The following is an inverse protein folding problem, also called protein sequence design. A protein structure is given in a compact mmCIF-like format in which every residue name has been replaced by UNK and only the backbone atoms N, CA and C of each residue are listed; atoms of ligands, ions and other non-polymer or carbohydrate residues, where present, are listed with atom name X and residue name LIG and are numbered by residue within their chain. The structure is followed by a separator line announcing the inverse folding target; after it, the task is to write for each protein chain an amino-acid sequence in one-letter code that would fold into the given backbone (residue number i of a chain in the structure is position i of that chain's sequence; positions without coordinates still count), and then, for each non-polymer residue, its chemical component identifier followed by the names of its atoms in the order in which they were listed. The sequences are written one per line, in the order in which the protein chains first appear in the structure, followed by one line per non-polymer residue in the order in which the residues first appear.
data_IF_723504165025
#
_entry.id   IF_723504165025
#
_cell.length_a   1.000
_cell.length_b   1.000
_cell.length_c   1.000
_cell.angle_alpha   90.00
_cell.angle_beta   90.00
_cell.angle_gamma   90.00
#
_symmetry.space_group_name_H-M   'P 1'
#
loop_
_entity.id
_entity.type
_entity.pdbx_description
1 polymer ?
#
# COMPACT_ATOMS: atom_id res chain seq x y z
N UNK A 1 25.00 -19.03 23.54
CA UNK A 1 25.99 -19.79 23.64
C UNK A 1 26.10 -20.82 25.20
N UNK A 2 25.56 -22.18 25.05
CA UNK A 2 25.77 -22.64 26.85
C UNK A 2 25.93 -23.87 26.38
N UNK A 3 26.17 -24.88 25.31
CA UNK A 3 26.53 -25.81 24.88
C UNK A 3 27.93 -26.58 25.80
N UNK A 4 29.07 -26.21 26.43
CA UNK A 4 29.82 -26.34 26.90
C UNK A 4 30.52 -25.29 27.97
N UNK A 5 29.37 -24.78 28.78
CA UNK A 5 29.94 -23.71 29.97
C UNK A 5 29.26 -24.77 31.29
N UNK A 6 30.15 -24.21 31.95
CA UNK A 6 29.71 -25.07 33.04
C UNK A 6 28.59 -24.15 34.14
N UNK A 7 28.20 -24.16 35.31
CA UNK A 7 27.04 -23.49 36.09
C UNK A 7 27.30 -22.37 36.26
N UNK A 8 28.31 -21.78 36.07
CA UNK A 8 29.39 -20.30 36.17
C UNK A 8 29.10 -19.66 35.03
N UNK A 9 28.85 -20.48 33.87
CA UNK A 9 29.04 -19.87 32.50
C UNK A 9 29.94 -19.75 32.10
N UNK A 10 31.20 -20.47 32.12
CA UNK A 10 32.59 -20.46 31.80
C UNK A 10 32.69 -21.80 31.03
N UNK A 11 33.73 -21.73 30.23
CA UNK A 11 33.55 -22.40 29.43
C UNK A 11 34.55 -23.79 29.89
N UNK A 12 33.88 -25.17 29.35
CA UNK A 12 34.69 -26.39 30.48
C UNK A 12 35.50 -26.76 29.19
N UNK A 13 36.54 -27.27 29.25
CA UNK A 13 37.03 -28.36 28.06
C UNK A 13 37.00 -29.96 28.55
N UNK A 14 36.19 -29.94 29.71
CA UNK A 14 36.08 -31.39 30.47
C UNK A 14 34.70 -31.71 29.64
N UNK A 15 33.32 -30.66 29.69
CA UNK A 15 32.42 -30.83 28.88
C UNK A 15 32.37 -30.73 27.42
N UNK A 16 33.48 -30.34 26.88
CA UNK A 16 33.51 -30.61 25.03
C UNK A 16 34.13 -31.76 24.91
N UNK A 17 35.10 -32.18 26.24
CA UNK A 17 35.88 -33.81 25.43
C UNK A 17 34.53 -34.91 25.68
N UNK A 18 33.95 -34.50 26.47
CA UNK A 18 32.88 -35.62 26.65
C UNK A 18 31.68 -35.72 25.97
N UNK A 19 31.44 -34.27 25.12
CA UNK A 19 30.57 -34.51 24.13
C UNK A 19 31.48 -35.32 22.91
N UNK A 20 32.34 -34.54 22.27
CA UNK A 20 32.93 -35.37 21.62
C UNK A 20 33.00 -36.72 21.52
N UNK A 21 33.12 -37.13 22.78
CA UNK A 21 32.73 -38.83 22.44
C UNK A 21 31.74 -39.33 22.83
N UNK A 22 30.65 -38.78 23.18
CA UNK A 22 29.30 -39.09 23.42
C UNK A 22 28.49 -38.65 22.24
N UNK A 23 28.38 -37.78 21.02
CA UNK A 23 27.84 -37.10 20.45
C UNK A 23 28.87 -36.05 18.86
N UNK A 24 29.55 -37.14 18.54
CA UNK A 24 30.66 -37.07 17.78
C UNK A 24 30.01 -35.87 16.80
N UNK A 25 29.04 -36.66 16.05
CA UNK A 25 28.00 -36.21 14.83
C UNK A 25 27.82 -34.72 15.33
N UNK A 26 26.99 -34.50 16.50
CA UNK A 26 26.43 -33.41 16.73
C UNK A 26 27.63 -32.14 16.85
N UNK A 27 28.55 -32.55 17.42
CA UNK A 27 29.97 -31.90 17.67
C UNK A 27 30.77 -31.05 15.85
N UNK A 28 30.78 -32.32 15.44
CA UNK A 28 31.11 -31.84 14.60
C UNK A 28 30.13 -31.16 12.73
N UNK A 29 29.15 -31.40 13.34
CA UNK A 29 27.75 -29.93 12.73
C UNK A 29 27.93 -28.75 13.57
N UNK A 30 28.46 -29.00 15.02
CA UNK A 30 28.45 -27.51 15.45
C UNK A 30 29.53 -26.40 15.01
N UNK A 31 30.90 -27.60 14.72
CA UNK A 31 31.92 -27.51 14.30
C UNK A 31 31.97 -26.58 12.53
N UNK A 32 30.62 -27.04 11.76
CA UNK A 32 30.98 -26.60 10.82
C UNK A 32 29.99 -25.15 10.73
N UNK A 33 29.30 -25.12 11.44
CA UNK A 33 28.29 -24.06 11.79
C UNK A 33 28.80 -22.89 12.51
N UNK A 34 29.95 -22.92 12.89
CA UNK A 34 30.77 -22.30 13.65
C UNK A 34 31.83 -21.60 12.31
N UNK A 35 32.36 -22.21 11.73
CA UNK A 35 33.26 -22.50 10.76
C UNK A 35 32.65 -21.55 9.80
N UNK A 36 31.25 -21.60 9.24
CA UNK A 36 30.64 -20.81 8.36
C UNK A 36 30.43 -19.66 8.60
N UNK A 37 29.92 -19.65 10.30
CA UNK A 37 29.86 -18.23 10.60
C UNK A 37 30.43 -17.31 10.99
N UNK A 38 31.56 -17.92 11.02
CA UNK A 38 33.24 -16.97 11.34
C UNK A 38 33.85 -16.50 10.15
N UNK A 39 33.69 -17.68 8.93
CA UNK A 39 34.15 -17.66 7.70
C UNK A 39 33.12 -16.40 7.21
N UNK A 40 31.84 -16.37 7.13
CA UNK A 40 31.03 -15.38 6.38
C UNK A 40 31.54 -13.95 7.08
N UNK A 41 31.20 -13.97 8.91
CA UNK A 41 31.82 -12.93 9.46
C UNK A 41 32.93 -12.01 9.06
N UNK A 42 34.19 -12.75 8.70
CA UNK A 42 35.35 -12.75 8.72
C UNK A 42 35.08 -11.96 7.29
N UNK A 43 34.56 -12.76 6.05
CA UNK A 43 34.14 -11.85 5.26
C UNK A 43 33.34 -10.75 4.48
N UNK A 44 33.14 -10.47 5.28
CA UNK A 44 31.72 -9.26 5.92
C UNK A 44 32.87 -8.34 6.53
N UNK A 45 33.11 -8.49 7.12
CA UNK A 45 34.93 -7.58 7.64
C UNK A 45 35.55 -7.18 7.10
N UNK A 46 36.06 -8.00 6.05
CA UNK A 46 37.36 -7.65 4.98
C UNK A 46 36.94 -7.05 4.20
N UNK A 47 35.73 -7.28 3.43
CA UNK A 47 34.61 -6.63 2.58
C UNK A 47 34.31 -5.18 2.88
N UNK A 48 33.58 -5.45 4.04
CA UNK A 48 32.73 -4.12 4.10
C UNK A 48 33.55 -3.40 5.67
N UNK A 49 33.81 -3.91 6.19
CA UNK A 49 34.22 -3.60 7.71
C UNK A 49 34.75 -1.97 8.51
N UNK A 50 35.21 -2.08 7.00
CA UNK A 50 35.91 -0.22 7.52
C UNK A 50 37.60 -0.43 7.27
N UNK A 51 37.81 0.57 7.71
CA UNK A 51 39.62 0.58 7.74
C UNK A 51 40.22 -0.22 9.16
N UNK A 52 41.06 -0.86 9.24
CA UNK A 52 41.34 -2.06 10.48
C UNK A 52 42.48 -1.66 10.10
N UNK A 53 43.58 -1.79 11.61
CA UNK A 53 45.24 -1.54 11.89
C UNK A 53 45.14 -2.83 12.35
N UNK A 54 46.23 -3.68 11.13
CA UNK A 54 46.03 -5.01 11.15
C UNK A 54 47.80 -5.00 11.25
N UNK A 55 49.01 -5.00 12.87
CA UNK A 55 50.39 -4.87 12.25
C UNK A 55 50.61 -3.57 12.01
N UNK A 56 51.78 -4.04 11.32
CA UNK A 56 52.18 -2.62 10.40
C UNK A 56 51.20 -2.29 8.78
N UNK A 57 50.12 -3.41 8.50
CA UNK A 57 49.20 -3.12 7.48
C UNK A 57 47.71 -2.50 7.93
N UNK A 58 47.00 -1.92 7.16
CA UNK A 58 45.63 -1.89 7.21
C UNK A 58 44.65 -2.58 6.11
N UNK A 59 43.81 -2.97 6.86
CA UNK A 59 42.70 -3.45 6.14
C UNK A 59 42.16 -2.66 5.89
N UNK A 60 40.74 -2.80 4.68
CA UNK A 60 40.15 -1.58 4.35
C UNK A 60 38.82 -2.55 3.94
N UNK A 61 37.95 -1.92 4.49
CA UNK A 61 36.30 -1.87 4.10
C UNK A 61 35.62 -0.90 3.76
N UNK A 62 34.43 -1.23 3.95
CA UNK A 62 33.61 0.03 3.88
C UNK A 62 33.26 0.77 5.55
N UNK A 63 33.58 2.16 5.66
CA UNK A 63 34.26 2.71 6.62
C UNK A 63 33.36 4.32 6.94
N UNK A 64 32.21 4.05 7.83
CA UNK A 64 31.57 5.48 8.47
C UNK A 64 32.68 6.81 8.35
N UNK A 65 32.69 7.53 7.69
CA UNK A 65 33.48 8.85 8.02
C UNK A 65 33.05 9.80 8.98
N UNK A 66 33.82 10.69 9.23
CA UNK A 66 33.73 11.15 10.67
C UNK A 66 32.55 12.10 10.40
N UNK A 67 32.96 12.70 9.02
CA UNK A 67 31.94 13.82 8.17
C UNK A 67 30.46 13.47 8.36
N UNK A 68 30.21 11.78 7.97
CA UNK A 68 28.82 11.47 7.61
C UNK A 68 28.27 11.40 9.22
N UNK A 69 29.06 10.86 10.30
CA UNK A 69 28.87 10.82 11.79
C UNK A 69 28.54 11.76 12.12
N UNK A 70 29.20 12.79 11.74
CA UNK A 70 28.72 14.26 12.36
C UNK A 70 27.72 15.27 11.43
N UNK A 71 27.26 14.68 9.95
CA UNK A 71 26.22 14.90 9.35
C UNK A 71 25.21 14.93 9.88
N UNK A 72 24.47 13.08 10.44
CA UNK A 72 23.90 12.39 11.12
C UNK A 72 23.16 12.73 12.46
N UNK A 73 24.33 13.16 12.86
CA UNK A 73 24.12 13.29 14.70
C UNK A 73 23.39 15.14 14.25
N UNK A 74 24.11 15.77 13.21
CA UNK A 74 22.99 17.09 12.88
C UNK A 74 21.92 17.03 12.44
N UNK A 75 21.56 16.18 12.00
CA UNK A 75 20.32 15.67 11.17
C UNK A 75 19.41 15.36 12.79
N UNK A 76 19.68 14.55 13.27
CA UNK A 76 19.23 13.59 14.64
C UNK A 76 18.93 15.37 15.64
N UNK A 77 20.09 16.01 15.99
CA UNK A 77 19.78 17.09 16.65
C UNK A 77 18.78 18.70 16.04
N UNK A 78 18.52 18.46 15.11
CA UNK A 78 17.59 19.06 14.28
C UNK A 78 16.55 18.70 13.93
N UNK A 79 15.62 18.91 14.92
CA UNK A 79 14.12 18.76 15.54
C UNK A 79 13.16 19.52 15.37
N UNK A 80 11.67 19.39 14.71
CA UNK A 80 10.68 20.37 14.27
C UNK A 80 9.52 20.23 15.32
N UNK A 81 8.80 20.52 15.51
CA UNK A 81 7.25 20.37 16.14
C UNK A 81 6.34 20.96 15.64
N UNK A 82 5.47 20.30 15.37
CA UNK A 82 4.17 21.34 14.02
C UNK A 82 3.07 20.74 15.01
N UNK A 83 2.19 21.83 14.69
CA UNK A 83 0.24 21.50 14.43
C UNK A 83 0.41 20.81 13.48
N UNK A 84 -0.80 19.92 13.29
CA UNK A 84 -0.94 19.65 12.03
C UNK A 84 -2.42 19.32 11.82
N UNK A 85 -3.14 20.03 10.82
CA UNK A 85 -4.78 19.91 10.57
C UNK A 85 -5.21 18.67 10.10
N UNK A 86 -5.71 17.65 10.25
CA UNK A 86 -6.08 16.82 9.62
C UNK A 86 -7.63 16.14 9.08
N UNK A 87 -7.76 16.07 7.86
CA UNK A 87 -8.99 15.57 7.18
C UNK A 87 -8.98 14.15 6.98
N UNK A 88 -9.68 13.61 7.34
CA UNK A 88 -10.26 12.03 7.04
C UNK A 88 -11.09 11.91 5.85
N UNK A 89 -10.86 11.19 5.12
CA UNK A 89 -11.13 11.08 3.40
C UNK A 89 -12.20 10.28 3.95
N UNK A 90 -12.22 9.39 5.19
CA UNK A 90 -13.50 8.55 5.31
C UNK A 90 -14.24 8.52 5.60
N UNK A 91 -14.21 10.45 6.29
CA UNK A 91 -15.69 11.22 6.67
C UNK A 91 -16.05 11.93 5.73
N UNK A 92 -16.23 11.54 4.11
CA UNK A 92 -16.44 11.69 2.74
C UNK A 92 -17.89 12.55 3.05
N UNK A 93 -18.54 14.00 3.20
CA UNK A 93 -19.80 14.29 3.39
C UNK A 93 -20.86 13.50 2.85
N UNK A 94 -21.84 13.51 3.38
CA UNK A 94 -23.46 13.17 2.79
C UNK A 94 -23.55 13.49 1.94
N UNK A 95 -23.72 15.34 2.16
CA UNK A 95 -24.33 15.50 1.17
C UNK A 95 -23.30 15.82 -0.73
N UNK A 96 -22.37 15.94 -0.35
CA UNK A 96 -21.14 15.72 -1.33
C UNK A 96 -21.53 13.99 -2.06
N UNK A 97 -22.01 13.27 -1.25
CA UNK A 97 -22.14 12.03 -1.77
C UNK A 97 -23.69 11.99 -2.49
N UNK A 98 -24.64 12.64 -2.11
CA UNK A 98 -25.61 13.07 -2.60
C UNK A 98 -25.70 13.75 -3.82
N UNK A 99 -24.60 14.66 -4.13
CA UNK A 99 -24.96 15.49 -5.17
C UNK A 99 -24.02 15.02 -6.19
N UNK A 100 -22.88 14.07 -5.96
CA UNK A 100 -21.95 13.27 -6.66
C UNK A 100 -23.21 12.52 -7.62
N UNK A 101 -24.20 11.92 -6.71
CA UNK A 101 -25.02 10.60 -7.04
C UNK A 101 -25.98 11.55 -7.81
N UNK A 102 -26.45 12.82 -7.48
CA UNK A 102 -27.87 13.33 -8.99
C UNK A 102 -27.01 13.46 -10.08
N UNK A 103 -25.66 13.66 -9.70
CA UNK A 103 -24.84 14.44 -10.96
C UNK A 103 -24.68 13.24 -12.29
N UNK A 104 -24.70 12.04 -11.49
CA UNK A 104 -24.02 10.89 -12.03
C UNK A 104 -25.52 9.74 -12.67
N UNK A 105 -26.37 10.07 -11.72
CA UNK A 105 -27.62 9.36 -11.46
C UNK A 105 -28.11 8.38 -12.44
N UNK A 106 -27.57 8.54 -13.83
CA UNK A 106 -27.57 7.05 -14.52
C UNK A 106 -26.59 6.06 -14.18
N UNK A 107 -25.62 6.22 -13.57
CA UNK A 107 -24.64 5.43 -13.13
C UNK A 107 -25.53 4.11 -11.81
N UNK A 108 -26.41 4.63 -11.20
CA UNK A 108 -26.89 4.34 -10.06
C UNK A 108 -27.97 3.82 -10.40
N UNK A 109 -28.77 3.70 -11.58
CA UNK A 109 -29.87 2.91 -12.54
C UNK A 109 -29.30 1.03 -11.85
N UNK A 110 -30.56 0.65 -11.22
CA UNK A 110 -29.78 -0.95 -11.24
C UNK A 110 -31.09 -1.75 -11.88
N UNK A 111 -30.85 -2.51 -12.37
CA UNK A 111 -31.44 -3.54 -13.44
C UNK A 111 -31.54 -4.99 -12.86
N UNK A 112 -32.26 -5.56 -13.31
CA UNK A 112 -32.63 -7.16 -13.37
C UNK A 112 -32.67 -7.94 -14.30
N UNK A 113 -31.56 -8.58 -14.89
CA UNK A 113 -31.48 -8.70 -16.14
C UNK A 113 -31.07 -10.50 -16.13
N UNK A 114 -31.43 -11.46 -17.49
CA UNK A 114 -30.97 -12.33 -17.43
C UNK A 114 -30.01 -12.29 -18.52
N UNK A 115 -28.79 -13.06 -18.76
CA UNK A 115 -27.81 -13.00 -19.82
C UNK A 115 -27.27 -14.17 -20.34
N UNK A 116 -27.05 -14.52 -21.90
CA UNK A 116 -26.97 -15.48 -22.03
C UNK A 116 -25.86 -15.20 -22.84
N UNK A 117 -24.62 -15.60 -22.60
CA UNK A 117 -23.41 -15.55 -23.36
C UNK A 117 -22.47 -16.70 -24.47
N UNK A 118 -22.30 -16.41 -25.24
CA UNK A 118 -21.70 -17.36 -26.57
C UNK A 118 -20.13 -16.89 -26.77
N UNK A 119 -19.05 -17.63 -27.16
CA UNK A 119 -18.11 -17.14 -27.72
C UNK A 119 -18.18 -16.84 -29.61
N UNK A 120 -19.15 -16.94 -30.25
CA UNK A 120 -19.34 -16.55 -31.73
C UNK A 120 -20.35 -16.00 -31.62
N UNK A 121 -20.23 -14.37 -32.30
CA UNK A 121 -21.27 -13.20 -32.64
C UNK A 121 -22.39 -14.35 -33.63
N UNK A 122 -21.98 -15.37 -34.81
CA UNK A 122 -23.07 -15.87 -35.60
C UNK A 122 -24.24 -16.55 -34.53
N UNK A 123 -23.59 -17.33 -34.02
CA UNK A 123 -24.15 -17.82 -32.81
C UNK A 123 -24.97 -17.17 -31.56
N UNK A 124 -24.26 -16.20 -31.27
CA UNK A 124 -25.63 -15.19 -30.55
C UNK A 124 -26.50 -15.10 -31.20
N UNK A 125 -26.29 -14.29 -32.76
CA UNK A 125 -27.26 -13.91 -33.63
C UNK A 125 -28.56 -14.97 -33.44
N UNK A 126 -27.77 -16.20 -33.96
CA UNK A 126 -29.13 -17.28 -34.27
C UNK A 126 -29.67 -17.53 -32.88
N UNK A 127 -29.07 -17.82 -31.67
CA UNK A 127 -29.75 -17.88 -30.22
C UNK A 127 -30.59 -16.59 -29.93
N UNK A 128 -30.17 -15.58 -30.39
CA UNK A 128 -30.99 -14.14 -29.89
C UNK A 128 -32.43 -14.50 -31.41
N UNK A 129 -32.63 -14.48 -31.98
CA UNK A 129 -33.30 -14.98 -32.82
C UNK A 129 -34.84 -15.72 -32.90
N UNK A 130 -33.90 -17.19 -32.12
CA UNK A 130 -34.74 -18.28 -31.82
C UNK A 130 -35.55 -17.81 -30.64
N UNK A 131 -34.55 -17.19 -29.43
CA UNK A 131 -35.50 -16.77 -28.42
C UNK A 131 -36.76 -15.97 -28.61
N UNK A 132 -36.10 -14.68 -29.64
CA UNK A 132 -37.49 -13.46 -29.96
C UNK A 132 -38.28 -14.15 -30.63
N UNK A 133 -38.31 -15.47 -31.47
CA UNK A 133 -39.66 -15.93 -32.13
C UNK A 133 -39.92 -17.10 -31.49
N UNK A 134 -39.88 -16.86 -30.30
CA UNK A 134 -40.81 -17.96 -29.06
C UNK A 134 -40.15 -19.47 -29.19
N UNK A 135 -39.33 -19.92 -30.56
CA UNK A 135 -38.74 -21.04 -30.44
C UNK A 135 -38.49 -22.04 -29.55
N UNK A 136 -36.95 -21.23 -28.68
CA UNK A 136 -36.52 -21.50 -27.63
C UNK A 136 -36.84 -20.36 -26.19
N UNK A 137 -37.25 -21.43 -24.61
CA UNK A 137 -37.12 -19.78 -24.16
C UNK A 137 -35.80 -19.24 -23.70
N UNK A 138 -35.80 -18.25 -22.99
CA UNK A 138 -34.62 -17.78 -22.37
C UNK A 138 -33.98 -18.63 -21.95
N UNK A 139 -34.50 -19.21 -21.03
CA UNK A 139 -33.90 -20.06 -19.40
C UNK A 139 -33.41 -21.50 -19.87
N UNK A 140 -33.99 -22.03 -21.11
CA UNK A 140 -33.37 -23.24 -21.98
C UNK A 140 -32.55 -23.01 -22.72
N UNK A 141 -32.56 -22.22 -23.60
CA UNK A 141 -31.24 -21.02 -24.04
C UNK A 141 -29.87 -20.58 -23.41
N UNK A 142 -30.07 -20.07 -21.94
CA UNK A 142 -28.88 -20.08 -21.29
C UNK A 142 -28.15 -21.45 -20.77
N UNK A 143 -29.44 -22.55 -20.71
CA UNK A 143 -28.69 -23.84 -20.12
C UNK A 143 -28.32 -24.86 -21.73
N UNK A 144 -28.60 -24.32 -22.54
CA UNK A 144 -28.42 -25.24 -23.54
C UNK A 144 -26.83 -24.31 -24.05
N UNK A 145 -26.71 -22.95 -24.42
CA UNK A 145 -25.53 -22.24 -25.54
C UNK A 145 -25.12 -21.46 -24.31
N UNK A 146 -25.37 -20.84 -23.27
CA UNK A 146 -24.52 -20.01 -22.42
C UNK A 146 -23.30 -20.61 -21.80
N UNK A 147 -22.40 -19.76 -21.78
CA UNK A 147 -20.79 -20.10 -21.03
C UNK A 147 -20.96 -19.96 -19.49
N UNK A 148 -22.02 -19.34 -19.36
CA UNK A 148 -22.39 -19.07 -17.59
C UNK A 148 -20.94 -18.02 -17.16
N UNK A 149 -20.68 -16.87 -18.14
CA UNK A 149 -19.24 -16.17 -17.57
C UNK A 149 -19.77 -15.13 -16.68
N UNK A 150 -21.05 -14.75 -17.03
CA UNK A 150 -21.79 -13.54 -16.30
C UNK A 150 -22.38 -14.08 -15.31
N UNK A 151 -23.49 -14.93 -15.53
CA UNK A 151 -24.41 -15.76 -14.29
C UNK A 151 -24.10 -17.34 -14.32
N UNK A 152 -25.02 -17.25 -12.76
CA UNK A 152 -24.73 -18.51 -12.41
C UNK A 152 -26.23 -19.57 -13.59
N UNK A 153 -26.13 -20.94 -13.17
CA UNK A 153 -27.15 -21.88 -13.58
C UNK A 153 -28.47 -21.13 -14.37
N UNK A 154 -29.24 -19.77 -14.03
CA UNK A 154 -30.78 -19.66 -14.18
C UNK A 154 -29.93 -18.70 -15.19
N UNK A 155 -29.08 -17.93 -15.55
CA UNK A 155 -28.65 -16.40 -16.60
C UNK A 155 -28.95 -15.47 -15.74
N UNK A 156 -29.43 -15.17 -14.51
CA UNK A 156 -30.13 -14.08 -13.97
C UNK A 156 -28.53 -13.49 -13.25
N UNK A 157 -28.36 -11.93 -13.42
CA UNK A 157 -27.45 -11.22 -12.62
C UNK A 157 -28.72 -9.72 -12.15
N UNK A 158 -29.25 -9.98 -11.46
CA UNK A 158 -30.21 -9.46 -10.69
C UNK A 158 -29.27 -8.23 -9.64
N UNK A 159 -29.59 -7.18 -9.65
CA UNK A 159 -29.46 -6.23 -8.79
C UNK A 159 -28.29 -5.46 -8.76
N UNK A 160 -27.86 -5.27 -10.49
CA UNK A 160 -26.61 -4.80 -11.10
C UNK A 160 -27.03 -2.85 -10.98
N UNK A 161 -25.96 -2.55 -11.00
CA UNK A 161 -26.08 -1.04 -11.24
C UNK A 161 -25.26 -1.01 -12.96
N UNK A 162 -26.06 0.37 -13.40
CA UNK A 162 -25.49 0.53 -14.62
C UNK A 162 -24.00 0.41 -14.65
N UNK A 163 -23.22 0.85 -13.79
CA UNK A 163 -21.98 0.88 -13.83
C UNK A 163 -21.18 -0.44 -13.78
N UNK A 164 -22.04 -1.11 -12.83
CA UNK A 164 -21.57 -2.82 -12.85
C UNK A 164 -21.74 -3.73 -14.25
N UNK A 165 -22.76 -3.27 -15.10
CA UNK A 165 -23.08 -3.69 -16.18
C UNK A 165 -21.94 -3.38 -17.35
N UNK A 166 -22.12 -2.08 -17.56
CA UNK A 166 -20.65 -1.21 -18.15
C UNK A 166 -19.25 -2.07 -18.40
N UNK A 167 -18.75 -2.65 -17.17
CA UNK A 167 -18.04 -3.13 -17.17
C UNK A 167 -17.81 -4.73 -17.55
N UNK A 168 -19.22 -5.14 -18.07
CA UNK A 168 -19.20 -6.31 -19.16
C UNK A 168 -18.74 -6.15 -20.83
N UNK A 169 -18.80 -4.86 -20.55
CA UNK A 169 -19.20 -4.61 -22.50
C UNK A 169 -18.05 -3.96 -22.99
N UNK A 170 -17.56 -4.93 -23.93
CA UNK A 170 -16.31 -4.14 -25.17
C UNK A 170 -16.24 -2.59 -25.35
N UNK A 171 -17.84 -2.27 -25.59
CA UNK A 171 -17.81 -0.77 -26.24
C UNK A 171 -18.53 -0.26 -25.46
N UNK A 172 -18.51 0.66 -24.57
CA UNK A 172 -19.45 1.33 -23.71
C UNK A 172 -20.37 1.92 -24.30
N UNK A 173 -21.06 2.52 -25.08
CA UNK A 173 -21.78 2.80 -26.17
C UNK A 173 -22.85 1.87 -26.08
N UNK A 174 -22.89 0.60 -26.04
CA UNK A 174 -23.82 -0.64 -26.60
C UNK A 174 -24.28 -0.63 -25.39
N UNK A 175 -24.53 0.11 -24.07
CA UNK A 175 -24.54 -0.05 -23.05
C UNK A 175 -26.15 0.54 -23.04
N UNK A 176 -26.79 1.31 -24.28
CA UNK A 176 -27.69 2.03 -24.67
C UNK A 176 -28.89 0.17 -25.06
N UNK A 177 -28.17 0.11 -25.92
CA UNK A 177 -29.30 -1.58 -26.20
C UNK A 177 -29.77 -2.37 -24.96
N UNK A 178 -28.94 -2.37 -23.65
CA UNK A 178 -29.44 -2.79 -22.82
C UNK A 178 -30.41 -1.88 -22.17
N UNK A 179 -30.02 -0.72 -21.82
CA UNK A 179 -31.33 0.14 -21.13
C UNK A 179 -31.96 0.92 -21.44
N UNK A 180 -32.30 0.68 -23.24
CA UNK A 180 -33.63 0.74 -23.78
C UNK A 180 -34.46 -0.39 -23.50
N UNK A 181 -34.40 -1.59 -23.36
CA UNK A 181 -34.95 -2.59 -23.34
C UNK A 181 -36.46 -2.80 -22.17
N UNK A 182 -37.58 -2.83 -22.85
CA UNK A 182 -38.46 -2.69 -22.26
C UNK A 182 -38.62 -4.59 -21.22
N UNK A 183 -39.53 -4.71 -20.75
CA UNK A 183 -39.89 -5.53 -19.45
C UNK A 183 -40.30 -6.87 -20.68
N UNK A 184 -39.45 -7.94 -20.20
CA UNK A 184 -39.28 -9.15 -21.03
C UNK A 184 -38.55 -9.22 -22.58
N UNK A 185 -38.16 -8.05 -23.00
CA UNK A 185 -37.56 -8.03 -23.99
C UNK A 185 -35.76 -8.11 -24.04
N UNK A 186 -35.65 -8.68 -24.97
CA UNK A 186 -34.14 -9.85 -25.66
C UNK A 186 -33.43 -8.35 -26.28
N UNK A 187 -31.85 -8.01 -26.46
CA UNK A 187 -31.45 -7.44 -26.78
C UNK A 187 -30.94 -8.03 -28.01
N UNK A 188 -29.79 -7.73 -28.82
CA UNK A 188 -29.26 -8.08 -30.00
C UNK A 188 -28.37 -8.47 -29.50
N UNK A 189 -27.43 -9.10 -29.95
CA UNK A 189 -25.70 -9.56 -29.18
C UNK A 189 -25.11 -8.90 -29.27
N UNK A 190 -24.91 -8.11 -27.91
CA UNK A 190 -23.67 -7.50 -27.30
C UNK A 190 -22.30 -8.03 -27.58
N UNK A 191 -21.22 -7.56 -28.43
CA UNK A 191 -20.14 -7.66 -27.49
C UNK A 191 -19.28 -7.44 -26.51
N UNK A 192 -18.87 -8.20 -25.54
CA UNK A 192 -18.22 -8.72 -24.24
C UNK A 192 -16.73 -8.67 -24.28
N UNK A 193 -16.61 -8.66 -22.88
CA UNK A 193 -15.34 -8.89 -22.74
C UNK A 193 -14.59 -10.48 -22.51
N UNK A 194 -15.71 -11.14 -22.91
CA UNK A 194 -15.77 -12.81 -22.70
C UNK A 194 -16.49 -13.65 -23.75
N UNK A 195 -16.97 -12.89 -24.84
CA UNK A 195 -17.86 -12.99 -25.85
C UNK A 195 -18.98 -12.31 -26.47
N UNK A 196 -19.77 -12.59 -26.77
CA UNK A 196 -21.12 -12.21 -27.05
C UNK A 196 -22.27 -12.77 -26.24
N UNK A 197 -22.75 -11.24 -25.65
CA UNK A 197 -23.98 -11.67 -24.88
C UNK A 197 -25.33 -11.17 -25.26
N UNK A 198 -26.45 -11.37 -24.75
CA UNK A 198 -27.71 -11.30 -24.99
C UNK A 198 -28.54 -11.08 -24.42
N UNK A 199 -29.13 -9.99 -23.48
CA UNK A 199 -29.43 -9.43 -22.54
C UNK A 199 -30.66 -9.62 -22.64
N UNK A 200 -31.59 -9.83 -21.43
CA UNK A 200 -33.24 -9.97 -21.42
C UNK A 200 -32.96 -8.60 -19.96
N UNK A 201 -34.25 -8.08 -19.94
CA UNK A 201 -35.01 -7.19 -19.02
C UNK A 201 -36.13 -7.95 -18.35
N UNK A 202 -35.57 -8.50 -17.14
CA UNK A 202 -36.83 -9.29 -16.25
C UNK A 202 -37.53 -8.45 -15.29
N UNK A 203 -37.22 -6.66 -15.57
CA UNK A 203 -38.26 -5.86 -14.95
C UNK A 203 -37.43 -4.29 -15.54
N UNK A 204 -38.40 -3.47 -15.18
CA UNK A 204 -38.22 -2.48 -15.68
C UNK A 204 -37.19 -1.54 -14.64
N UNK A 205 -36.34 -1.07 -15.06
CA UNK A 205 -34.96 -0.42 -14.35
C UNK A 205 -35.60 0.47 -13.13
N UNK A 206 -35.17 0.56 -12.32
CA UNK A 206 -35.53 1.11 -10.37
C UNK A 206 -34.20 2.52 -10.81
N UNK A 207 -35.19 3.45 -10.50
CA UNK A 207 -33.84 4.92 -10.78
C UNK A 207 -34.06 5.32 -9.30
N UNK A 208 -32.41 5.53 -8.64
CA UNK A 208 -32.04 5.66 -7.74
C UNK A 208 -32.74 6.88 -7.03
N UNK A 209 -32.87 6.50 -5.51
CA UNK A 209 -33.75 7.40 -4.47
C UNK A 209 -32.22 7.90 -3.23
N UNK A 210 -32.16 9.06 -3.90
CA UNK A 210 -30.94 9.85 -2.76
C UNK A 210 -31.17 10.25 -1.47
N UNK A 211 -32.53 9.90 -1.18
CA UNK A 211 -32.98 10.09 0.16
C UNK A 211 -32.71 8.82 0.67
N UNK A 212 -32.50 7.48 0.39
CA UNK A 212 -32.44 6.29 0.54
C UNK A 212 -30.68 6.11 1.09
N UNK A 213 -30.74 5.67 2.34
CA UNK A 213 -29.35 5.25 2.78
C UNK A 213 -28.55 4.23 1.90
N UNK A 214 -28.99 3.56 1.35
CA UNK A 214 -28.51 2.22 0.72
C UNK A 214 -27.98 2.83 -0.60
N UNK A 215 -29.00 3.73 -1.31
CA UNK A 215 -27.85 4.50 -1.74
C UNK A 215 -27.35 5.33 -2.08
N UNK A 216 -26.98 5.88 -1.00
CA UNK A 216 -26.18 7.14 -0.76
C UNK A 216 -24.60 6.19 -0.59
N UNK A 217 -25.30 5.03 0.23
CA UNK A 217 -23.94 4.12 0.69
C UNK A 217 -23.54 3.44 -0.63
N UNK A 218 -23.76 3.49 -1.55
CA UNK A 218 -23.64 2.73 -2.99
C UNK A 218 -22.69 3.94 -3.16
N UNK A 219 -23.08 4.96 -3.33
CA UNK A 219 -22.31 6.43 -4.40
C UNK A 219 -21.10 6.08 -3.31
N UNK A 220 -21.47 6.22 -2.40
CA UNK A 220 -20.08 6.16 -1.35
C UNK A 220 -19.02 5.03 -1.79
N UNK A 221 -19.68 3.81 -1.58
CA UNK A 221 -18.66 2.81 -2.34
C UNK A 221 -18.11 2.94 -3.96
N UNK A 222 -18.95 3.14 -4.50
CA UNK A 222 -18.45 3.85 -6.08
C UNK A 222 -16.94 4.84 -6.68
N UNK A 223 -17.29 6.21 -5.59
CA UNK A 223 -16.34 6.80 -5.22
C UNK A 223 -14.71 5.92 -4.86
N UNK A 224 -15.03 5.30 -3.32
CA UNK A 224 -14.08 4.64 -3.02
C UNK A 224 -12.83 3.58 -3.78
N UNK A 225 -14.02 3.07 -4.86
CA UNK A 225 -13.96 2.24 -5.62
C UNK A 225 -13.41 2.48 -6.72
N UNK A 226 -14.03 3.64 -7.61
CA UNK A 226 -13.77 3.78 -9.43
C UNK A 226 -13.37 4.98 -9.43
N UNK A 227 -13.85 5.84 -8.13
CA UNK A 227 -13.20 7.80 -8.67
C UNK A 227 -13.20 8.43 -7.22
N UNK A 228 -11.97 7.51 -6.42
CA UNK A 228 -11.33 8.15 -5.13
C UNK A 228 -10.85 9.59 -5.48
N UNK A 229 -10.24 9.70 -6.79
CA UNK A 229 -9.63 11.44 -6.61
C UNK A 229 -10.72 12.23 -6.55
N UNK A 230 -12.26 12.01 -6.24
CA UNK A 230 -13.07 13.30 -6.51
C UNK A 230 -13.57 13.43 -4.90
N UNK A 231 -13.21 12.07 -4.33
CA UNK A 231 -12.64 12.57 -2.46
C UNK A 231 -11.81 13.17 -1.99
N UNK A 232 -10.32 12.57 -2.56
CA UNK A 232 -8.96 13.73 -2.46
C UNK A 232 -9.21 15.35 -3.11
N UNK A 233 -9.64 15.21 -4.02
CA UNK A 233 -10.01 16.81 -4.66
C UNK A 233 -10.61 17.43 -3.55
N UNK A 234 -11.48 17.24 -2.96
CA UNK A 234 -12.90 18.32 -2.26
C UNK A 234 -11.77 17.91 -0.94
N UNK A 235 -11.25 17.62 -0.72
CA UNK A 235 -10.35 17.61 1.21
C UNK A 235 -9.35 18.47 0.18
N UNK A 236 -8.29 17.93 -0.58
CA UNK A 236 -7.06 18.76 -0.74
C UNK A 236 -7.38 20.55 -1.38
N UNK A 237 -9.13 20.46 -1.79
CA UNK A 237 -9.44 21.81 -1.80
C UNK A 237 -9.28 22.39 -0.51
N UNK A 238 -10.26 21.82 0.43
CA UNK A 238 -10.63 22.40 1.75
C UNK A 238 -9.07 22.24 2.67
N UNK A 239 -8.34 22.02 2.47
CA UNK A 239 -6.73 22.15 3.33
C UNK A 239 -5.99 22.93 2.35
N UNK A 240 -6.59 23.29 1.74
CA UNK A 240 -5.72 24.85 0.33
C UNK A 240 -6.44 26.17 0.81
N UNK A 241 -7.90 26.12 1.28
CA UNK A 241 -8.61 26.94 2.24
C UNK A 241 -8.25 27.04 3.69
N UNK A 242 -8.13 26.51 4.23
CA UNK A 242 -7.56 26.19 5.63
C UNK A 242 -6.24 26.79 5.63
N UNK A 243 -5.15 26.55 4.87
CA UNK A 243 -3.90 26.51 4.69
C UNK A 243 -4.24 28.14 4.37
N UNK A 244 -4.78 28.62 3.44
CA UNK A 244 -4.68 29.84 3.22
C UNK A 244 -5.61 31.31 4.45
N UNK A 245 -6.42 30.88 4.97
CA UNK A 245 -7.20 31.29 6.54
C UNK A 245 -5.95 30.95 7.57
N UNK A 246 -5.31 29.88 7.70
CA UNK A 246 -4.29 30.09 8.80
C UNK A 246 -3.26 30.97 8.70
N UNK A 247 -2.66 31.50 7.45
CA UNK A 247 -1.90 32.13 6.84
C UNK A 247 -1.85 33.93 7.51
N UNK A 248 -3.34 34.02 7.78
CA UNK A 248 -3.64 35.44 7.80
C UNK A 248 -4.72 35.53 9.54
N UNK A 249 -4.40 34.02 9.69
CA UNK A 249 -5.40 33.87 11.46
C UNK A 249 -4.88 33.10 12.17
N UNK A 250 -5.32 32.38 13.05
CA UNK A 250 -4.99 31.27 13.88
C UNK A 250 -5.15 30.03 13.11
N UNK A 251 -4.56 29.19 13.30
CA UNK A 251 -4.36 27.86 12.65
C UNK A 251 -5.83 27.20 13.22
N UNK A 252 -5.44 27.39 14.42
CA UNK A 252 -6.65 26.19 15.57
C UNK A 252 -8.11 27.01 15.39
N UNK A 253 -8.58 28.45 14.90
CA UNK A 253 -9.42 28.56 14.30
C UNK A 253 -9.98 28.03 13.22
N UNK A 254 -9.21 28.46 12.23
CA UNK A 254 -9.17 27.57 11.02
C UNK A 254 -9.18 26.35 10.95
N UNK A 255 -8.66 25.34 11.46
CA UNK A 255 -9.34 23.97 12.20
C UNK A 255 -10.60 23.85 12.77
N UNK A 256 -11.16 24.82 13.02
CA UNK A 256 -12.57 24.74 13.97
C UNK A 256 -13.22 25.10 12.62
N UNK A 257 -12.94 26.46 11.55
CA UNK A 257 -14.12 26.72 10.86
C UNK A 257 -14.07 25.44 9.24
N UNK A 258 -13.02 25.06 9.26
CA UNK A 258 -12.59 23.46 7.98
C UNK A 258 -13.55 22.45 8.69
N UNK A 259 -13.86 22.32 9.69
CA UNK A 259 -13.81 20.83 10.46
C UNK A 259 -12.88 19.75 10.10
N UNK A 260 -11.61 20.23 10.49
CA UNK A 260 -10.40 19.72 10.28
C UNK A 260 -10.09 19.33 11.73
N UNK A 261 -9.48 18.08 11.95
CA UNK A 261 -8.83 17.63 13.06
C UNK A 261 -7.36 18.29 13.56
N UNK A 262 -7.34 19.16 14.34
CA UNK A 262 -6.28 19.59 15.44
C UNK A 262 -5.13 18.65 15.84
N UNK A 263 -4.04 18.33 15.40
CA UNK A 263 -3.31 17.11 15.94
C UNK A 263 -1.56 17.70 16.89
N UNK A 264 -1.05 17.71 17.85
CA UNK A 264 0.08 18.49 18.12
C UNK A 264 1.24 17.09 17.85
N UNK A 265 2.11 17.42 16.99
CA UNK A 265 3.16 16.80 16.68
C UNK A 265 4.74 16.93 17.09
N UNK A 266 4.74 16.31 17.89
CA UNK A 266 6.10 16.74 19.00
C UNK A 266 7.06 16.92 18.04
N UNK A 267 8.38 17.39 18.50
CA UNK A 267 9.64 17.26 17.81
C UNK A 267 10.26 16.43 17.37
N UNK A 268 10.36 15.97 16.28
CA UNK A 268 11.23 14.92 15.61
C UNK A 268 12.29 15.21 15.00
N UNK A 269 13.12 14.98 14.62
CA UNK A 269 14.20 14.35 13.34
C UNK A 269 13.71 14.21 11.86
N UNK A 270 14.64 14.41 10.75
CA UNK A 270 14.28 13.78 9.78
C UNK A 270 14.90 13.09 9.59
N UNK A 271 14.43 11.73 9.84
CA UNK A 271 15.13 10.37 10.13
C UNK A 271 15.14 9.46 8.76
N UNK A 272 15.68 9.69 7.65
CA UNK A 272 15.40 9.22 6.81
C UNK A 272 16.21 7.72 6.47
N UNK A 273 16.80 7.09 7.62
CA UNK A 273 17.02 5.61 7.51
C UNK A 273 16.71 5.18 8.31
N UNK A 274 15.85 5.83 8.94
CA UNK A 274 14.82 4.51 10.25
C UNK A 274 15.72 4.22 11.24
N UNK A 275 16.54 5.40 11.61
CA UNK A 275 17.87 5.03 12.71
C UNK A 275 17.15 4.77 14.12
N UNK A 276 17.52 3.83 14.75
CA UNK A 276 16.75 3.30 15.98
C UNK A 276 17.47 4.55 17.04
N UNK A 277 18.61 5.31 16.97
CA UNK A 277 18.84 6.11 17.64
C UNK A 277 18.69 7.36 17.84
N UNK A 278 17.82 7.59 16.93
CA UNK A 278 17.38 9.53 16.90
C UNK A 278 15.22 8.91 16.93
N UNK A 279 15.13 10.07 17.57
CA UNK A 279 13.80 10.25 18.00
C UNK A 279 13.31 10.18 16.45
N UNK A 280 11.64 9.48 16.61
CA UNK A 280 10.70 9.13 15.14
C UNK A 280 9.90 9.86 15.17
N UNK A 281 9.49 10.29 13.91
CA UNK A 281 8.03 10.56 13.89
C UNK A 281 6.97 10.15 14.32
N UNK A 282 6.06 10.19 15.25
CA UNK A 282 4.86 9.16 16.22
C UNK A 282 3.91 8.54 14.63
N UNK A 283 3.75 7.69 13.98
CA UNK A 283 3.50 7.83 13.10
C UNK A 283 1.83 7.11 13.53
N UNK A 284 1.64 7.17 15.15
CA UNK A 284 0.52 6.46 15.67
C UNK A 284 -0.63 7.71 15.78
N UNK A 285 0.16 9.31 16.08
CA UNK A 285 -0.99 10.35 15.33
C UNK A 285 -1.94 10.04 14.38
N UNK A 286 -3.08 10.82 14.53
CA UNK A 286 -3.83 10.36 13.16
C UNK A 286 -3.90 11.50 12.57
N UNK A 287 -3.72 10.75 11.05
CA UNK A 287 -3.36 11.46 9.90
C UNK A 287 -2.05 11.20 9.84
N UNK A 288 -1.18 10.76 10.46
CA UNK A 288 0.05 10.15 10.18
C UNK A 288 0.81 8.96 9.92
N UNK A 289 -0.15 7.65 9.72
CA UNK A 289 0.31 6.78 9.16
C UNK A 289 0.86 6.77 8.00
N UNK A 290 1.65 6.06 7.51
CA UNK A 290 3.16 6.00 6.82
C UNK A 290 3.73 7.27 6.59
N UNK A 291 3.37 8.71 7.56
CA UNK A 291 3.82 9.77 6.90
C UNK A 291 5.56 9.91 6.94
N UNK A 292 6.39 8.90 7.95
CA UNK A 292 7.59 8.91 7.83
C UNK A 292 7.96 8.27 6.44
N UNK A 293 7.47 8.13 5.54
CA UNK A 293 7.90 7.40 4.60
C UNK A 293 7.37 8.20 3.36
N UNK A 294 6.26 9.16 3.39
CA UNK A 294 5.62 9.55 2.67
C UNK A 294 6.46 11.05 1.86
N UNK A 295 7.11 11.31 0.31
CA UNK A 295 7.97 12.11 0.15
C UNK A 295 7.55 13.82 0.59
N UNK A 296 6.05 13.37 0.12
CA UNK A 296 5.47 14.86 -0.24
C UNK A 296 5.34 15.10 1.57
N UNK A 297 5.22 14.62 2.36
CA UNK A 297 5.21 14.95 4.07
C UNK A 297 6.75 15.86 4.12
N UNK A 298 7.32 14.54 3.70
CA UNK A 298 8.89 14.69 3.94
C UNK A 298 9.84 15.88 3.65
N UNK A 299 9.37 16.40 2.21
CA UNK A 299 9.37 17.80 1.89
C UNK A 299 8.80 19.00 2.24
N UNK A 300 7.32 18.70 2.79
CA UNK A 300 6.78 19.83 3.36
C UNK A 300 7.66 20.02 4.95
N UNK A 301 7.69 19.05 5.65
CA UNK A 301 8.50 19.01 6.97
C UNK A 301 9.95 19.91 6.65
N UNK A 302 10.74 19.77 5.29
CA UNK A 302 11.73 20.26 5.34
C UNK A 302 11.78 21.53 5.04
N UNK A 303 10.63 21.98 3.72
CA UNK A 303 10.72 23.13 3.65
C UNK A 303 10.17 24.31 4.83
N UNK A 304 9.29 24.06 5.72
CA UNK A 304 8.94 25.28 6.61
C UNK A 304 10.47 25.29 7.37
N UNK A 305 10.69 26.55 7.49
CA UNK A 305 11.04 27.20 8.17
C UNK A 305 11.89 28.04 9.43
N UNK A 306 10.82 28.64 9.60
CA UNK A 306 10.10 29.89 10.58
C UNK A 306 9.22 29.32 11.15
N UNK A 307 9.03 29.70 12.53
CA UNK A 307 8.17 29.46 13.14
C UNK A 307 6.49 30.06 12.42
N UNK A 308 5.69 29.78 12.44
CA UNK A 308 3.99 30.15 11.98
C UNK A 308 4.15 29.83 10.08
N UNK A 309 5.60 29.26 9.66
CA UNK A 309 5.03 28.84 8.62
C UNK A 309 4.30 27.81 8.10
N UNK A 310 3.67 27.89 7.04
CA UNK A 310 2.04 26.44 7.28
C UNK A 310 2.30 26.30 5.74
N UNK A 311 2.45 24.49 5.84
CA UNK A 311 2.54 23.83 4.28
C UNK A 311 1.47 24.14 3.10
N UNK A 312 1.94 23.75 2.14
CA UNK A 312 0.76 22.95 1.33
C UNK A 312 0.04 21.76 1.72
N UNK A 313 -1.37 21.96 1.19
CA UNK A 313 -1.69 20.32 1.75
C UNK A 313 -1.23 19.05 1.00
N UNK A 314 -1.21 18.05 2.17
CA UNK A 314 -0.13 17.29 1.45
C UNK A 314 -1.34 15.48 2.10
N UNK A 315 -0.98 15.15 0.86
CA UNK A 315 -2.16 13.60 1.10
C UNK A 315 -1.25 12.66 1.79
N UNK A 316 -1.89 12.13 2.58
CA UNK A 316 -1.07 11.04 3.43
C UNK A 316 -2.14 9.80 3.67
N UNK A 317 -2.20 8.75 2.81
CA UNK A 317 -2.61 7.54 3.47
C UNK A 317 -4.28 8.36 2.78
N UNK A 318 -5.15 7.92 3.24
CA UNK A 318 -6.92 8.06 3.84
C UNK A 318 -6.75 9.57 3.97
N UNK A 319 -5.58 10.57 4.47
CA UNK A 319 -6.11 11.54 5.18
C UNK A 319 -5.35 13.34 4.19
N UNK A 320 -5.87 14.22 4.03
CA UNK A 320 -4.99 15.21 3.89
C UNK A 320 -4.56 16.05 5.01
N UNK A 321 -3.59 16.50 5.01
CA UNK A 321 -2.63 17.31 6.26
C UNK A 321 -2.19 18.42 5.89
N UNK A 322 -2.32 19.58 6.58
CA UNK A 322 -2.22 21.08 6.80
C UNK A 322 -0.50 20.97 7.97
N UNK A 323 0.86 21.33 7.52
CA UNK A 323 1.35 21.42 9.04
C UNK A 323 1.95 22.91 9.05
N UNK A 324 1.48 23.15 10.21
CA UNK A 324 1.89 24.23 10.67
C UNK A 324 3.48 24.31 11.90
N UNK A 325 4.57 24.78 11.53
CA UNK A 325 5.42 24.84 12.04
C UNK A 325 5.68 25.36 13.50
N UNK A 326 5.69 24.76 14.75
CA UNK A 326 5.67 25.32 15.65
C UNK A 326 7.02 26.16 16.25
N UNK A 327 8.17 25.09 16.24
CA UNK A 327 9.67 25.56 17.00
C UNK A 327 10.22 24.15 15.76
N UNK A 328 11.56 25.06 15.31
CA UNK A 328 12.38 24.65 14.73
C UNK A 328 14.39 24.41 15.43
N UNK A 329 14.60 23.85 15.20
CA UNK A 329 15.88 23.53 15.87
C UNK A 329 16.11 23.19 17.25
N UNK A 330 14.98 22.42 17.71
CA UNK A 330 14.48 21.71 19.17
C UNK A 330 15.66 20.41 18.96
N UNK A 331 16.37 20.47 20.50
CA UNK A 331 17.65 19.60 20.43
C UNK A 331 16.82 18.32 21.52
N UNK A 332 17.13 17.25 21.05
CA UNK A 332 16.61 16.00 21.78
C UNK A 332 17.17 16.06 23.24
N UNK A 333 16.21 15.83 23.78
CA UNK A 333 16.47 15.35 25.62
C UNK A 333 17.64 14.87 26.14
N UNK A 334 17.93 14.05 25.32
CA UNK A 334 19.34 13.53 25.37
C UNK A 334 20.11 13.33 24.31
N UNK A 335 21.50 13.44 24.94
CA UNK A 335 22.21 13.11 23.48
C UNK A 335 22.53 12.05 22.71
N UNK A 336 22.67 12.02 21.13
CA UNK A 336 22.63 10.72 20.45
C UNK A 336 24.06 10.33 21.04
N UNK A 337 23.88 8.81 21.61
CA UNK A 337 25.33 7.99 21.48
C UNK A 337 25.94 8.22 20.23
N UNK A 338 27.36 8.44 20.02
CA UNK A 338 28.32 8.88 19.27
C UNK A 338 28.41 7.25 18.30
N UNK A 339 28.83 6.68 19.23
CA UNK A 339 28.94 5.00 19.49
C UNK A 339 28.13 4.07 18.76
N UNK A 340 26.68 4.09 19.30
CA UNK A 340 25.25 3.44 18.80
C UNK A 340 25.03 3.64 17.71
N UNK A 341 25.39 5.45 17.49
CA UNK A 341 25.21 5.86 15.88
C UNK A 341 26.47 5.20 15.04
N UNK A 342 27.82 5.37 15.54
CA UNK A 342 28.23 4.92 14.28
C UNK A 342 28.35 3.34 14.34
N UNK A 343 27.47 2.18 15.14
CA UNK A 343 27.81 1.01 14.98
C UNK A 343 26.14 1.27 14.18
N UNK A 344 25.22 1.97 14.43
CA UNK A 344 24.26 1.76 12.96
C UNK A 344 24.33 1.83 11.59
N UNK A 345 25.41 2.80 11.09
CA UNK A 345 26.03 3.59 10.47
C UNK A 345 26.61 2.29 9.29
N UNK A 346 27.68 1.38 9.94
CA UNK A 346 27.80 0.35 10.02
C UNK A 346 26.90 -0.59 9.72
N UNK A 347 25.82 -0.90 10.44
CA UNK A 347 25.23 -2.27 9.88
C UNK A 347 24.74 -1.31 8.36
N UNK A 348 24.02 -0.36 8.61
CA UNK A 348 23.70 0.63 7.19
C UNK A 348 23.95 0.10 5.52
N UNK A 349 25.21 0.67 5.96
CA UNK A 349 26.16 0.15 4.82
C UNK A 349 26.69 -1.04 4.48
N UNK A 350 26.97 -1.72 5.48
CA UNK A 350 26.90 -3.66 4.90
C UNK A 350 25.77 -4.04 4.91
N UNK A 351 24.47 -3.55 5.12
CA UNK A 351 23.32 -4.29 4.72
C UNK A 351 22.92 -3.55 2.90
N UNK A 352 23.52 -2.70 3.02
CA UNK A 352 22.81 -1.81 1.50
C UNK A 352 23.93 -2.31 0.57
N UNK A 353 25.41 -2.67 0.92
CA UNK A 353 26.43 -3.19 0.17
C UNK A 353 25.70 -4.78 -0.55
N UNK A 354 25.60 -5.15 0.79
CA UNK A 354 24.82 -7.09 0.25
C UNK A 354 23.63 -6.33 -0.29
N UNK A 355 22.57 -5.72 -0.21
CA UNK A 355 21.70 -5.50 -1.34
C UNK A 355 22.03 -5.07 -2.44
N UNK A 356 23.11 -4.15 -2.57
CA UNK A 356 23.58 -3.47 -4.20
C UNK A 356 24.39 -4.95 -4.35
N UNK A 357 25.00 -5.84 -4.00
CA UNK A 357 25.69 -7.23 -4.78
C UNK A 357 24.70 -8.38 -5.09
N UNK A 358 23.35 -8.26 -4.32
CA UNK A 358 22.65 -9.37 -4.71
C UNK A 358 22.05 -8.86 -5.91
N UNK A 359 21.27 -7.39 -6.02
CA UNK A 359 20.72 -6.74 -6.77
C UNK A 359 22.10 -6.47 -8.01
N UNK A 360 23.12 -6.82 -7.92
CA UNK A 360 23.58 -6.70 -9.45
C UNK A 360 23.56 -7.58 -10.38
N UNK A 361 23.57 -7.18 -11.59
CA UNK A 361 22.88 -7.76 -12.74
C UNK A 361 24.19 -8.78 -13.04
N UNK A 362 24.94 -8.71 -12.54
CA UNK A 362 26.61 -9.79 -12.95
C UNK A 362 26.27 -10.62 -11.97
N UNK A 363 25.59 -11.05 -10.72
CA UNK A 363 25.26 -11.90 -10.21
C UNK A 363 24.12 -12.76 -10.79
N UNK A 364 24.76 -13.80 -10.99
CA UNK A 364 24.23 -14.80 -11.38
C UNK A 364 22.83 -16.05 -10.23
N UNK A 365 21.97 -15.83 -9.96
CA UNK A 365 21.47 -16.11 -8.50
C UNK A 365 20.65 -17.66 -9.08
N UNK A 366 21.40 -18.82 -8.99
CA UNK A 366 20.61 -19.82 -8.86
C UNK A 366 19.90 -20.49 -8.16
N UNK A 367 19.58 -19.69 -6.93
CA UNK A 367 19.26 -20.19 -5.63
C UNK A 367 17.65 -21.04 -5.95
N UNK A 368 17.27 -20.71 -6.89
CA UNK A 368 15.98 -21.05 -6.94
C UNK A 368 15.66 -22.40 -7.85
N UNK A 369 16.41 -22.83 -8.79
CA UNK A 369 17.10 -23.18 -9.37
C UNK A 369 17.39 -24.79 -8.80
N UNK A 370 18.30 -24.77 -8.32
CA UNK A 370 18.55 -25.69 -6.88
C UNK A 370 18.00 -25.83 -5.83
N UNK A 371 16.99 -24.87 -5.42
CA UNK A 371 16.42 -25.30 -4.40
C UNK A 371 15.36 -26.23 -5.33
N UNK A 372 14.39 -25.90 -6.60
CA UNK A 372 13.58 -26.93 -7.04
C UNK A 372 14.02 -28.04 -7.28
N UNK A 373 14.88 -27.97 -7.75
CA UNK A 373 15.74 -29.21 -8.08
C UNK A 373 16.28 -30.69 -7.35
N UNK A 374 16.71 -30.30 -5.69
CA UNK A 374 17.21 -30.71 -4.98
C UNK A 374 15.98 -30.50 -3.69
N UNK A 375 14.93 -29.96 -3.86
CA UNK A 375 13.95 -29.70 -2.33
C UNK A 375 12.77 -30.66 -3.13
N UNK A 376 12.38 -30.64 -4.05
CA UNK A 376 11.23 -30.72 -4.73
C UNK A 376 11.08 -31.99 -5.50
N UNK A 377 11.95 -32.61 -6.37
CA UNK A 377 12.48 -33.68 -6.79
C UNK A 377 12.56 -35.02 -5.78
N UNK A 378 12.61 -34.50 -4.77
CA UNK A 378 12.82 -35.84 -4.11
C UNK A 378 11.50 -36.24 -3.14
N UNK A 379 10.21 -36.22 -3.75
CA UNK A 379 9.22 -37.18 -3.36
C UNK A 379 8.83 -38.12 -4.71
#
# INVERSE_FOLDING_TARGET
MGYFTDESGNYSSKLYKLAIKDRPSQVEQLRAEIETTLTTQRYAEDSFGGQTAFGKSTLYGLKNSEAETAFITAMGENQKSFDAAVFNMNEYPESEKIAFGKSNAEKFVKYDLSVITVADKSKAASVAKRVSNGEITFTDAVSEYSTKSYSTDSGKINNKYHYQIEKFLTNKEDMVKITSLEPDSVSEPIQTSVGYSIFKADSAAVQPDFKDSAVISTVYNYLTSNEFSVIEEYYTKRAGELAAAAKTGSFAAACTKFNAKKVDVPAFPVNYGDMSVMNKLNTSLEGLSGASTNQAFLKAVNSLKNTGDISEPIVNNRNVVVLKLLKSNVKPSDPIPTEALHNELSNYDTSSAQEALLSSPKLENNLSEVFFKYMMNNN
#
